data_IF_597063058705
#
_entry.id   IF_597063058705
#
_cell.length_a   1.000
_cell.length_b   1.000
_cell.length_c   1.000
_cell.angle_alpha   90.00
_cell.angle_beta   90.00
_cell.angle_gamma   90.00
#
_symmetry.space_group_name_H-M   'P 1'
#
loop_
_entity.id
_entity.type
_entity.pdbx_description
1 polymer ?
#
# COMPACT_ATOMS: atom_id res chain seq x y z
N UNK A 1 2.97 -21.69 -39.84
CA UNK A 1 2.99 -22.53 -38.47
C UNK A 1 1.07 -22.29 -38.55
N UNK A 2 0.72 -23.02 -38.33
CA UNK A 2 -1.17 -22.68 -37.89
C UNK A 2 -0.81 -22.43 -36.81
N UNK A 3 -1.22 -21.19 -36.18
CA UNK A 3 -1.66 -20.30 -35.07
C UNK A 3 -2.43 -21.49 -33.92
N UNK A 4 -2.02 -21.85 -32.90
CA UNK A 4 -2.73 -22.67 -31.97
C UNK A 4 -4.29 -21.97 -31.33
N UNK A 5 -5.28 -22.09 -31.97
CA UNK A 5 -6.79 -21.09 -31.26
C UNK A 5 -6.93 -21.60 -30.05
N UNK A 6 -7.24 -20.75 -29.02
CA UNK A 6 -7.48 -21.09 -27.67
C UNK A 6 -8.65 -22.06 -27.20
N UNK A 7 -8.75 -22.67 -26.25
CA UNK A 7 -9.74 -23.31 -26.18
C UNK A 7 -11.25 -22.03 -25.53
N UNK A 8 -12.43 -22.66 -25.48
CA UNK A 8 -13.56 -21.95 -24.91
C UNK A 8 -13.92 -22.17 -24.17
N UNK A 9 -13.23 -21.86 -22.72
CA UNK A 9 -13.20 -21.42 -21.60
C UNK A 9 -11.36 -21.54 -20.82
N UNK A 10 -10.50 -21.76 -21.28
CA UNK A 10 -9.10 -20.74 -21.11
C UNK A 10 -9.47 -19.85 -20.11
N UNK A 11 -8.54 -19.58 -18.71
CA UNK A 11 -8.24 -18.34 -18.10
C UNK A 11 -7.62 -17.12 -18.71
N UNK A 12 -7.09 -17.49 -20.05
CA UNK A 12 -6.19 -16.63 -20.88
C UNK A 12 -7.35 -16.04 -21.80
N UNK A 13 -8.59 -16.56 -22.16
CA UNK A 13 -9.64 -16.03 -22.69
C UNK A 13 -10.08 -14.23 -22.23
N UNK A 14 -10.08 -14.07 -20.89
CA UNK A 14 -9.67 -12.96 -20.03
C UNK A 14 -9.17 -11.66 -20.52
N UNK A 15 -7.89 -12.75 -21.47
CA UNK A 15 -6.77 -11.72 -22.13
C UNK A 15 -6.65 -11.27 -23.50
N UNK A 16 -7.90 -11.73 -24.33
CA UNK A 16 -8.21 -11.76 -25.45
C UNK A 16 -9.11 -10.49 -25.38
N UNK A 17 -8.18 -9.30 -26.22
CA UNK A 17 -8.90 -8.02 -26.22
C UNK A 17 -9.75 -8.11 -27.45
N UNK A 18 -9.05 -8.35 -28.34
CA UNK A 18 -9.81 -8.68 -29.63
C UNK A 18 -10.69 -9.46 -30.43
N UNK A 19 -10.73 -10.69 -29.02
CA UNK A 19 -11.92 -11.75 -29.48
C UNK A 19 -11.51 -12.90 -30.88
N UNK A 20 -9.94 -12.65 -31.17
CA UNK A 20 -9.75 -13.56 -32.11
C UNK A 20 -9.30 -15.39 -31.77
N UNK A 21 -9.27 -15.15 -30.50
CA UNK A 21 -9.15 -16.35 -29.80
C UNK A 21 -7.39 -17.36 -30.08
N UNK A 22 -6.40 -15.78 -30.07
CA UNK A 22 -5.12 -16.17 -29.92
C UNK A 22 -4.80 -14.53 -28.77
N UNK A 23 -4.34 -15.03 -28.17
CA UNK A 23 -3.47 -14.34 -27.15
C UNK A 23 -2.39 -13.38 -27.57
N UNK A 24 -1.97 -12.78 -28.38
CA UNK A 24 -0.92 -11.96 -28.57
C UNK A 24 0.38 -11.56 -27.24
N UNK A 25 1.50 -11.58 -27.77
CA UNK A 25 2.65 -11.19 -26.85
C UNK A 25 2.18 -9.68 -26.22
N UNK A 26 1.69 -8.81 -27.37
CA UNK A 26 1.03 -7.15 -27.03
C UNK A 26 -0.15 -7.27 -26.00
N UNK A 27 -0.96 -8.16 -26.28
CA UNK A 27 -2.19 -8.47 -25.10
C UNK A 27 -1.44 -8.59 -23.77
N UNK A 28 -0.93 -9.54 -24.08
CA UNK A 28 -0.42 -10.34 -22.50
C UNK A 28 0.56 -9.17 -21.99
N UNK A 29 1.68 -8.27 -22.45
CA UNK A 29 1.97 -7.27 -21.69
C UNK A 29 1.50 -5.75 -21.41
N UNK A 30 0.26 -5.67 -21.99
CA UNK A 30 -0.79 -4.86 -21.64
C UNK A 30 -1.41 -4.84 -20.51
N UNK A 31 -1.91 -6.26 -20.43
CA UNK A 31 -2.74 -7.04 -18.49
C UNK A 31 -1.09 -7.53 -18.13
N UNK A 32 -0.10 -7.30 -18.04
CA UNK A 32 1.05 -7.69 -17.15
C UNK A 32 1.33 -5.98 -16.50
N UNK A 33 1.60 -5.03 -17.55
CA UNK A 33 1.24 -3.89 -16.62
C UNK A 33 -0.03 -3.34 -15.85
N UNK A 34 -1.12 -3.66 -16.63
CA UNK A 34 -2.08 -2.91 -16.14
C UNK A 34 -2.37 -3.99 -14.83
N UNK A 35 -1.52 -5.03 -14.24
CA UNK A 35 -1.86 -6.00 -13.71
C UNK A 35 -0.25 -4.95 -12.34
N UNK A 36 0.36 -5.08 -12.52
CA UNK A 36 1.50 -4.39 -12.06
C UNK A 36 1.27 -2.82 -11.51
N UNK A 37 0.42 -2.70 -12.22
CA UNK A 37 0.25 -0.72 -11.84
C UNK A 37 -0.56 -0.74 -10.62
N UNK A 38 -2.05 -2.16 -10.92
CA UNK A 38 -2.83 -2.35 -9.44
C UNK A 38 -2.53 -2.79 -8.58
N UNK A 39 -1.34 -3.97 -8.80
CA UNK A 39 -0.62 -4.31 -7.37
C UNK A 39 0.26 -3.07 -6.48
N UNK A 40 0.70 -2.03 -7.55
CA UNK A 40 1.29 -1.00 -6.67
C UNK A 40 1.13 0.14 -6.53
N UNK A 41 -0.54 0.15 -6.80
CA UNK A 41 -1.67 1.25 -6.48
C UNK A 41 -2.36 0.27 -5.31
N UNK A 42 -2.65 -0.84 -5.35
CA UNK A 42 -2.88 -1.29 -3.80
C UNK A 42 -1.97 -1.40 -2.44
N UNK A 43 -0.72 -1.47 -2.97
CA UNK A 43 0.29 -1.01 -1.95
C UNK A 43 0.59 0.17 -1.26
N UNK A 44 0.42 1.01 -2.23
CA UNK A 44 0.25 2.34 -2.18
C UNK A 44 -0.70 2.74 -0.95
N UNK A 45 -1.84 1.90 -1.53
CA UNK A 45 -3.21 2.30 -0.72
C UNK A 45 -3.02 1.97 0.76
N UNK A 46 -2.37 0.66 0.85
CA UNK A 46 -2.23 0.28 2.22
C UNK A 46 -1.64 0.89 2.95
N UNK A 47 -0.70 1.53 2.37
CA UNK A 47 0.90 2.14 3.39
C UNK A 47 0.07 3.84 3.33
N UNK A 48 -0.53 4.21 2.78
CA UNK A 48 -0.93 5.48 3.20
C UNK A 48 -2.27 5.11 4.51
N UNK A 49 -3.05 4.09 4.34
CA UNK A 49 -3.96 3.73 5.42
C UNK A 49 -2.78 3.68 6.44
N UNK A 50 -2.18 2.71 6.82
CA UNK A 50 -1.35 2.44 7.98
C UNK A 50 -0.71 3.41 8.27
N UNK A 51 0.08 4.57 7.40
CA UNK A 51 0.20 6.09 8.34
C UNK A 51 -0.66 6.86 9.00
N UNK A 52 -1.84 6.53 8.56
CA UNK A 52 -3.05 7.09 8.78
C UNK A 52 -3.52 6.73 10.08
N UNK A 53 -3.33 5.48 10.23
CA UNK A 53 -4.00 4.95 11.68
C UNK A 53 -2.97 5.04 12.55
N UNK A 54 -1.59 5.20 12.36
CA UNK A 54 -0.49 5.73 13.16
C UNK A 54 -0.43 6.84 13.88
N UNK A 55 -0.95 8.09 12.94
CA UNK A 55 -0.66 9.54 12.94
C UNK A 55 -2.04 9.40 13.96
N UNK A 56 -3.44 8.73 13.46
CA UNK A 56 -4.61 8.70 14.94
C UNK A 56 -4.08 8.64 16.10
N UNK A 57 -3.82 7.42 15.81
CA UNK A 57 -3.07 6.41 17.05
C UNK A 57 -2.58 7.35 18.39
N UNK A 58 -1.92 7.89 17.37
CA UNK A 58 -0.65 8.89 17.77
C UNK A 58 -1.34 9.78 19.00
N UNK A 59 -2.47 10.42 17.68
CA UNK A 59 -3.51 11.36 18.37
C UNK A 59 -4.05 10.76 19.54
N UNK A 60 -4.72 10.01 19.86
CA UNK A 60 -5.61 9.61 20.59
C UNK A 60 -4.73 8.80 21.78
N UNK A 61 -3.66 8.72 21.63
CA UNK A 61 -2.51 8.76 22.58
C UNK A 61 -2.53 9.75 23.64
N UNK A 62 -1.92 11.17 22.89
CA UNK A 62 -1.68 12.43 23.58
C UNK A 62 -3.12 12.40 24.07
N UNK A 63 -4.48 12.34 23.77
CA UNK A 63 -5.70 13.03 24.29
C UNK A 63 -5.90 11.90 25.38
N UNK A 64 -5.85 10.82 25.49
CA UNK A 64 -5.54 9.70 26.54
C UNK A 64 -4.71 9.82 27.73
N UNK A 65 -3.36 10.63 27.92
CA UNK A 65 -2.54 10.95 28.62
C UNK A 65 -3.11 12.38 29.79
N UNK A 66 -4.46 12.84 29.17
CA UNK A 66 -5.14 13.94 29.92
C UNK A 66 -5.79 13.26 31.02
N UNK A 67 -5.63 11.92 30.67
CA UNK A 67 -7.33 11.48 31.77
C UNK A 67 -6.28 10.91 33.00
N UNK A 68 -5.22 11.21 32.76
CA UNK A 68 -4.17 9.93 32.93
C UNK A 68 -3.65 10.65 34.67
N UNK A 69 -2.99 10.18 35.60
CA UNK A 69 -2.79 10.89 37.29
C UNK A 69 -1.76 10.96 37.08
N UNK A 70 -0.95 12.28 37.21
CA UNK A 70 0.52 12.87 37.55
C UNK A 70 1.42 11.90 37.72
N UNK A 71 1.56 11.52 38.75
CA UNK A 71 2.08 10.23 39.53
C UNK A 71 2.29 8.65 38.18
N UNK A 72 1.30 8.42 37.07
CA UNK A 72 1.51 7.48 36.47
C UNK A 72 2.27 7.80 35.05
N UNK A 73 1.92 9.45 34.55
CA UNK A 73 2.56 10.29 33.59
C UNK A 73 4.07 10.12 33.78
N UNK A 74 4.72 10.39 34.90
CA UNK A 74 6.25 10.36 34.72
C UNK A 74 6.36 8.75 34.24
N UNK A 75 6.45 7.59 34.54
CA UNK A 75 6.67 6.27 33.87
C UNK A 75 6.07 6.05 32.28
N UNK A 76 4.85 6.55 32.29
CA UNK A 76 4.06 6.45 30.73
C UNK A 76 5.29 7.66 29.86
N UNK A 77 5.66 9.12 30.37
CA UNK A 77 6.23 10.19 30.12
C UNK A 77 7.61 9.55 29.04
N UNK A 78 8.50 8.63 28.96
CA UNK A 78 9.51 8.04 28.84
C UNK A 78 9.10 7.00 27.89
N UNK A 79 8.22 6.04 28.22
CA UNK A 79 7.38 5.08 26.83
C UNK A 79 6.63 5.76 25.96
N UNK A 80 6.16 7.16 26.10
CA UNK A 80 5.73 8.28 25.25
C UNK A 80 6.69 8.79 24.10
N UNK A 81 7.90 8.92 24.46
CA UNK A 81 8.77 9.59 23.89
C UNK A 81 9.47 9.26 22.75
N UNK A 82 9.36 7.69 23.20
CA UNK A 82 9.86 6.33 22.71
C UNK A 82 8.76 6.39 21.17
N UNK A 83 7.69 6.19 21.82
CA UNK A 83 6.34 5.79 20.89
C UNK A 83 6.74 6.79 19.87
N UNK A 84 6.60 8.29 20.45
CA UNK A 84 6.58 9.54 19.18
C UNK A 84 7.62 9.87 18.34
N UNK A 85 8.77 9.24 18.73
CA UNK A 85 10.06 9.32 17.81
C UNK A 85 10.21 7.82 16.74
N UNK A 86 9.78 6.71 17.41
CA UNK A 86 9.18 5.48 16.86
C UNK A 86 8.26 5.25 15.70
N UNK A 87 7.13 6.24 16.27
CA UNK A 87 5.89 6.15 15.39
C UNK A 87 6.07 7.31 14.47
N UNK A 88 6.68 8.70 14.57
CA UNK A 88 7.28 9.36 13.65
C UNK A 88 7.79 9.36 12.42
N UNK A 89 8.99 8.58 13.21
CA UNK A 89 10.20 7.67 11.96
C UNK A 89 9.62 7.07 10.89
N UNK A 90 8.44 6.09 11.57
CA UNK A 90 8.41 5.09 10.43
C UNK A 90 7.40 6.10 10.02
N UNK A 91 6.53 6.90 9.87
CA UNK A 91 5.47 7.47 9.02
C UNK A 91 6.25 8.69 8.45
N UNK A 92 7.49 9.28 8.74
CA UNK A 92 8.15 10.50 8.14
C UNK A 92 8.77 9.14 6.71
N UNK A 93 9.28 7.95 7.27
CA UNK A 93 9.91 7.32 6.55
C UNK A 93 9.04 6.62 4.76
N UNK A 94 8.28 6.66 5.49
CA UNK A 94 6.81 6.39 4.56
C UNK A 94 6.69 7.19 3.77
N UNK A 95 6.01 8.30 4.08
CA UNK A 95 5.16 9.12 3.49
C UNK A 95 6.70 9.81 2.56
N UNK A 96 7.93 9.97 3.00
CA UNK A 96 9.53 10.26 2.50
C UNK A 96 9.41 9.64 1.44
N UNK A 97 9.39 8.29 1.62
CA UNK A 97 9.80 7.12 0.05
C UNK A 97 8.64 7.46 -0.85
N UNK A 98 7.69 7.38 -0.20
CA UNK A 98 5.90 7.62 -1.55
C UNK A 98 6.33 8.74 -1.98
N UNK A 99 6.69 9.84 -1.40
CA UNK A 99 7.03 11.92 -1.75
C UNK A 99 8.14 11.35 -2.97
N UNK A 100 9.13 10.89 -2.64
CA UNK A 100 10.54 10.93 -3.42
C UNK A 100 9.91 10.01 -4.56
N UNK A 101 9.14 8.55 -4.46
CA UNK A 101 8.79 7.75 -5.38
C UNK A 101 7.74 8.63 -6.80
N UNK A 102 6.95 9.87 -6.53
CA UNK A 102 6.21 10.28 -7.01
C UNK A 102 6.41 11.48 -7.40
N UNK A 103 7.96 11.61 -7.36
CA UNK A 103 8.92 12.66 -8.02
C UNK A 103 9.76 11.81 -9.33
N UNK A 104 9.82 10.87 -9.06
CA UNK A 104 10.52 10.20 -10.49
C UNK A 104 9.44 9.48 -11.44
#
# INVERSE_FOLDING_TARGET
MTPKKLEHDSKYAEYDEDGDGIVSDSELSHVKEIKEAESKLRKNLAQLRMARYSLIGMGVFTVAMFFVPLERVDALSDISNLFYITGGGIVATYMGTTAWTQRK
#
